data_IF_521202981056
#
_entry.id   IF_521202981056
#
_cell.length_a   1.000
_cell.length_b   1.000
_cell.length_c   1.000
_cell.angle_alpha   90.00
_cell.angle_beta   90.00
_cell.angle_gamma   90.00
#
_symmetry.space_group_name_H-M   'P 1'
#
loop_
_entity.id
_entity.type
_entity.pdbx_description
1 polymer ?
#
# COMPACT_ATOMS: atom_id res chain seq x y z
N UNK A 1 8.91 -18.46 10.77
CA UNK A 1 8.41 -17.85 9.37
C UNK A 1 8.48 -16.56 9.66
N UNK A 2 8.96 -15.68 8.90
CA UNK A 2 9.60 -14.48 8.91
C UNK A 2 8.60 -13.39 8.21
N UNK A 3 7.43 -12.85 8.36
CA UNK A 3 6.92 -11.95 7.65
C UNK A 3 7.38 -10.42 7.61
N UNK A 4 7.93 -9.84 6.22
CA UNK A 4 8.71 -8.95 5.64
C UNK A 4 8.02 -7.74 6.58
N UNK A 5 6.41 -7.46 6.52
CA UNK A 5 4.98 -6.69 6.71
C UNK A 5 4.76 -7.67 8.53
N UNK A 6 4.87 -7.12 9.58
CA UNK A 6 4.34 -7.68 11.09
C UNK A 6 3.10 -6.66 11.37
N UNK A 7 2.21 -6.88 11.95
CA UNK A 7 1.32 -6.10 12.99
C UNK A 7 1.98 -5.11 13.38
N UNK A 8 3.02 -5.88 14.27
CA UNK A 8 3.49 -4.34 14.94
C UNK A 8 4.38 -3.65 14.16
N UNK A 9 5.01 -3.98 13.03
CA UNK A 9 6.04 -2.77 11.98
C UNK A 9 4.81 -1.63 11.81
N UNK A 10 3.82 -2.57 10.96
CA UNK A 10 2.77 -1.81 10.51
C UNK A 10 2.14 -0.92 11.36
N UNK A 11 1.69 -1.13 12.54
CA UNK A 11 1.18 -0.02 14.09
C UNK A 11 2.21 1.08 13.91
N UNK A 12 3.83 1.01 14.01
CA UNK A 12 4.58 1.66 14.26
C UNK A 12 4.59 2.40 13.18
N UNK A 13 4.59 1.84 11.98
CA UNK A 13 4.58 3.41 10.86
C UNK A 13 3.63 4.09 10.89
N UNK A 14 2.02 3.53 11.07
CA UNK A 14 1.07 4.42 11.03
C UNK A 14 0.94 5.85 12.25
N UNK A 15 1.23 4.90 13.16
CA UNK A 15 1.56 5.68 14.47
C UNK A 15 2.50 7.23 14.27
N UNK A 16 3.84 6.88 13.53
CA UNK A 16 4.97 7.73 12.88
C UNK A 16 4.21 9.08 12.03
N UNK A 17 3.82 8.42 10.74
CA UNK A 17 2.89 9.22 9.70
C UNK A 17 1.47 9.71 10.42
N UNK A 18 1.00 8.46 11.48
CA UNK A 18 -0.70 9.19 11.67
C UNK A 18 -0.80 10.73 12.10
N UNK A 19 0.65 10.47 13.39
CA UNK A 19 0.84 11.76 14.06
C UNK A 19 0.86 13.07 13.12
N UNK A 20 1.24 13.07 12.20
CA UNK A 20 2.37 14.38 11.70
C UNK A 20 1.22 14.95 10.62
N UNK A 21 -0.02 13.97 10.18
CA UNK A 21 -0.64 14.41 8.87
C UNK A 21 -2.47 14.13 9.26
N UNK A 22 -2.80 13.87 9.85
CA UNK A 22 -4.06 13.02 10.09
C UNK A 22 -4.22 14.28 10.95
N UNK A 23 -5.95 14.48 11.16
CA UNK A 23 -6.33 15.56 12.64
C UNK A 23 -6.11 14.92 13.53
N UNK A 24 -6.50 16.23 14.42
CA UNK A 24 -6.26 15.44 16.00
C UNK A 24 -7.63 14.33 16.44
N UNK A 25 -7.35 13.37 16.99
CA UNK A 25 -8.77 12.48 17.44
C UNK A 25 -8.21 11.40 16.49
N UNK A 26 -7.92 11.22 14.94
CA UNK A 26 -8.32 9.92 14.39
C UNK A 26 -6.98 8.61 14.69
N UNK A 27 -7.70 7.79 14.85
CA UNK A 27 -7.99 6.55 15.02
C UNK A 27 -7.74 5.73 14.07
N UNK A 28 -6.35 4.70 14.11
CA UNK A 28 -6.30 4.02 12.74
C UNK A 28 -5.75 2.69 13.04
N UNK A 29 -6.44 1.93 13.34
CA UNK A 29 -6.17 0.55 13.72
C UNK A 29 -5.48 -0.27 12.58
N UNK A 30 -4.86 -1.31 12.98
CA UNK A 30 -4.29 -2.18 11.95
C UNK A 30 -4.70 -3.75 11.94
N UNK A 31 -5.52 -3.83 10.68
CA UNK A 31 -6.30 -5.65 10.88
C UNK A 31 -5.31 -6.63 10.12
N UNK A 32 -4.48 -7.50 10.72
CA UNK A 32 -3.49 -8.18 10.11
C UNK A 32 -4.20 -9.85 9.60
N UNK A 33 -4.26 -9.79 8.35
CA UNK A 33 -4.82 -10.96 8.08
C UNK A 33 -3.75 -11.96 7.88
N UNK A 34 -3.64 -13.00 8.50
CA UNK A 34 -2.75 -14.34 8.43
C UNK A 34 -3.48 -14.73 7.36
N UNK A 35 -2.83 -15.21 6.10
CA UNK A 35 -3.10 -15.43 5.09
C UNK A 35 -2.90 -17.23 5.17
N UNK A 36 -2.14 -17.92 6.22
CA UNK A 36 -1.86 -18.94 5.86
C UNK A 36 -2.63 -19.90 6.41
N UNK A 37 -3.70 -19.26 6.76
CA UNK A 37 -4.86 -20.16 6.86
C UNK A 37 -5.99 -20.02 5.89
N UNK A 38 -6.14 -19.33 5.15
CA UNK A 38 -6.90 -18.71 4.66
C UNK A 38 -6.73 -18.98 3.11
N UNK A 39 -6.32 -20.20 2.24
CA UNK A 39 -5.82 -20.32 0.91
C UNK A 39 -6.36 -19.23 -0.05
N UNK A 40 -7.76 -19.02 -0.28
CA UNK A 40 -8.35 -18.29 -1.17
C UNK A 40 -7.84 -16.69 -0.68
N UNK A 41 -7.23 -16.11 0.22
CA UNK A 41 -7.00 -15.18 0.09
C UNK A 41 -5.63 -14.88 0.12
N UNK A 42 -4.65 -16.03 -0.60
CA UNK A 42 -3.14 -15.40 -0.85
C UNK A 42 -3.21 -14.71 -1.50
N UNK A 43 -3.60 -13.96 -2.69
CA UNK A 43 -3.41 -12.69 -3.10
C UNK A 43 -3.55 -11.20 -1.99
N UNK A 44 -2.32 -10.49 -2.14
CA UNK A 44 -1.84 -9.65 -1.93
C UNK A 44 -3.32 -8.14 -1.86
N UNK A 45 -3.95 -8.37 -0.63
CA UNK A 45 -5.50 -7.66 -0.32
C UNK A 45 -4.77 -6.62 0.66
N UNK A 46 -4.55 -5.28 0.47
CA UNK A 46 -4.62 -4.63 0.90
C UNK A 46 -5.71 -3.09 1.17
N UNK A 47 -6.26 -3.10 1.98
CA UNK A 47 -7.25 -1.75 1.59
C UNK A 47 -7.56 -1.17 3.18
N UNK A 48 -8.23 -0.13 2.78
CA UNK A 48 -8.80 0.33 3.78
C UNK A 48 -10.47 0.70 4.35
N UNK A 49 -10.42 0.61 5.56
CA UNK A 49 -12.05 0.36 5.92
C UNK A 49 -12.33 1.69 6.46
N UNK A 50 -12.89 2.95 5.66
CA UNK A 50 -13.69 4.14 6.62
C UNK A 50 -14.53 3.91 7.57
N UNK A 51 -14.42 4.42 8.81
CA UNK A 51 -15.82 4.02 9.42
C UNK A 51 -16.36 5.55 9.69
N UNK A 52 -15.38 6.48 9.69
CA UNK A 52 -15.99 7.66 10.25
C UNK A 52 -14.92 8.83 9.54
N UNK A 53 -14.93 9.99 9.89
CA UNK A 53 -13.82 11.38 10.08
C UNK A 53 -12.73 10.55 10.76
N UNK A 54 -13.01 10.17 11.48
CA UNK A 54 -11.57 9.87 12.72
C UNK A 54 -11.03 8.48 13.08
N UNK A 55 -11.84 7.69 11.83
CA UNK A 55 -11.65 5.87 12.27
C UNK A 55 -12.04 5.32 11.40
N UNK A 56 -10.68 4.67 11.05
CA UNK A 56 -10.09 4.33 9.95
C UNK A 56 -9.42 2.54 10.60
N UNK A 57 -9.70 1.52 9.29
CA UNK A 57 -9.00 0.20 9.87
C UNK A 57 -8.35 -0.24 8.45
N UNK A 58 -7.30 -0.10 8.57
CA UNK A 58 -6.24 -0.99 7.55
C UNK A 58 -5.67 -2.06 7.85
N UNK A 59 -6.53 -2.85 6.78
CA UNK A 59 -6.33 -4.57 6.33
C UNK A 59 -4.92 -4.58 5.40
N UNK A 60 -3.81 -5.40 6.18
CA UNK A 60 -2.91 -5.92 5.30
C UNK A 60 -3.00 -7.24 5.58
N UNK A 61 -1.98 -7.59 4.21
CA UNK A 61 -2.16 -9.08 4.06
C UNK A 61 -0.58 -9.37 3.79
N UNK A 62 0.22 -10.06 4.38
CA UNK A 62 1.67 -10.15 3.80
C UNK A 62 1.83 -11.86 3.98
N UNK A 63 1.76 -12.05 2.26
CA UNK A 63 1.71 -13.50 1.91
C UNK A 63 3.25 -13.95 1.03
N UNK A 64 4.42 -12.65 1.19
CA UNK A 64 5.79 -12.34 -0.05
C UNK A 64 6.58 -13.41 0.67
N UNK A 65 6.42 -14.07 2.27
CA UNK A 65 7.63 -14.27 3.00
C UNK A 65 7.52 -16.04 2.41
N UNK A 66 7.19 -16.27 2.68
CA UNK A 66 8.05 -17.98 2.17
C UNK A 66 6.79 -18.94 1.05
N UNK A 67 7.76 -19.06 0.30
CA UNK A 67 7.50 -19.71 -1.30
C UNK A 67 7.10 -21.01 -0.49
N UNK A 68 7.94 -21.26 0.99
CA UNK A 68 7.71 -22.85 1.04
C UNK A 68 6.30 -23.31 1.64
N UNK A 69 5.54 -21.62 2.14
CA UNK A 69 4.38 -22.46 2.97
C UNK A 69 3.07 -22.01 1.69
N UNK A 70 2.89 -22.24 0.69
CA UNK A 70 2.47 -22.71 -0.87
C UNK A 70 2.62 -23.68 -1.37
N UNK A 71 1.30 -24.49 -0.76
CA UNK A 71 1.00 -25.71 -1.56
C UNK A 71 1.26 -25.68 -3.27
N UNK A 72 1.60 -26.55 -3.74
CA UNK A 72 1.96 -26.49 -5.10
C UNK A 72 0.86 -25.90 -5.82
N UNK A 73 -0.38 -26.32 -5.24
CA UNK A 73 -1.68 -25.82 -6.00
C UNK A 73 -1.94 -24.18 -6.24
N UNK A 74 -1.33 -23.69 -5.61
CA UNK A 74 -1.29 -22.48 -4.93
C UNK A 74 0.01 -21.35 -5.41
N UNK A 75 0.89 -21.75 -6.12
CA UNK A 75 2.07 -21.15 -6.59
C UNK A 75 1.67 -20.41 -7.47
N UNK A 76 0.69 -20.56 -8.47
CA UNK A 76 0.40 -19.36 -9.35
C UNK A 76 0.04 -18.21 -8.97
N UNK A 77 -0.52 -18.32 -7.40
CA UNK A 77 -1.45 -16.79 -6.68
C UNK A 77 0.37 -16.63 -6.28
N UNK A 78 1.41 -17.10 -5.98
CA UNK A 78 2.69 -16.31 -5.51
C UNK A 78 3.48 -15.36 -6.64
N UNK A 79 3.33 -16.69 -7.65
CA UNK A 79 3.42 -15.66 -9.05
C UNK A 79 2.46 -14.17 -9.77
N UNK A 80 1.59 -14.54 -9.47
CA UNK A 80 0.86 -13.20 -9.60
C UNK A 80 1.24 -12.39 -8.70
N UNK A 81 1.09 -12.04 -7.19
CA UNK A 81 1.40 -11.51 -6.16
C UNK A 81 3.16 -10.69 -6.82
N UNK A 82 4.25 -11.80 -7.26
CA UNK A 82 5.47 -11.24 -7.56
C UNK A 82 5.16 -10.27 -8.84
N UNK A 83 4.43 -10.36 -9.98
CA UNK A 83 4.03 -9.54 -11.18
C UNK A 83 3.66 -8.40 -10.61
N UNK A 84 2.44 -8.79 -9.81
CA UNK A 84 2.42 -7.37 -9.20
C UNK A 84 3.18 -6.69 -8.75
N UNK A 85 3.55 -6.68 -7.51
CA UNK A 85 5.26 -5.79 -7.24
C UNK A 85 6.02 -5.44 -8.21
N UNK A 86 6.26 -6.29 -9.05
CA UNK A 86 7.16 -5.95 -9.99
C UNK A 86 6.62 -4.48 -11.21
N UNK A 87 5.31 -5.30 -11.62
CA UNK A 87 4.57 -4.07 -12.29
C UNK A 87 4.83 -2.79 -11.68
N UNK A 88 4.22 -2.77 -10.54
CA UNK A 88 4.13 -1.70 -9.48
C UNK A 88 5.12 -0.98 -9.18
N UNK A 89 6.35 -1.58 -8.90
CA UNK A 89 7.57 -1.15 -9.02
C UNK A 89 8.22 -0.15 -10.18
N UNK A 90 7.99 -1.17 -11.12
CA UNK A 90 8.11 -0.71 -12.49
C UNK A 90 7.08 0.94 -12.74
N UNK A 91 6.07 0.59 -12.28
CA UNK A 91 4.97 1.72 -12.66
C UNK A 91 5.37 3.05 -11.75
N UNK A 92 5.70 2.99 -10.29
CA UNK A 92 5.99 4.26 -9.70
C UNK A 92 7.44 4.93 -9.72
N UNK A 93 8.17 3.74 -10.70
CA UNK A 93 9.69 4.55 -10.55
C UNK A 93 9.82 5.18 -11.92
N UNK A 94 8.70 5.12 -12.80
CA UNK A 94 8.17 5.33 -14.21
C UNK A 94 7.86 6.74 -13.81
N UNK A 95 6.62 6.87 -13.37
CA UNK A 95 5.38 7.71 -13.03
C UNK A 95 5.57 8.70 -12.18
N UNK A 96 6.18 8.33 -10.71
CA UNK A 96 6.82 9.63 -10.00
C UNK A 96 8.15 9.64 -10.01
N UNK A 97 9.06 9.14 -10.91
CA UNK A 97 10.47 9.50 -11.07
C UNK A 97 10.78 9.00 -9.48
N UNK A 98 10.53 7.44 -8.73
CA UNK A 98 10.56 6.99 -7.77
C UNK A 98 12.46 6.59 -7.70
N UNK A 99 13.44 7.28 -7.15
CA UNK A 99 14.70 6.44 -7.29
C UNK A 99 15.28 6.70 -5.85
N UNK A 100 14.47 5.58 -4.92
CA UNK A 100 15.30 5.67 -3.34
C UNK A 100 16.37 5.11 -3.42
N UNK A 101 17.10 5.06 -2.24
CA UNK A 101 18.68 4.19 -2.45
C UNK A 101 17.89 3.15 -1.67
N UNK A 102 16.91 2.90 -0.77
CA UNK A 102 15.93 1.90 -0.09
C UNK A 102 15.27 0.49 -1.23
N UNK A 103 15.14 1.61 -2.08
CA UNK A 103 14.05 0.86 -3.23
C UNK A 103 15.17 -0.11 -4.09
N UNK A 104 16.81 0.16 -4.44
CA UNK A 104 17.75 0.05 -4.84
C UNK A 104 18.35 -1.36 -3.76
N UNK A 105 18.62 -1.00 -2.74
CA UNK A 105 18.84 -2.23 -1.94
C UNK A 105 17.86 -2.92 -1.14
N UNK A 106 16.41 -2.79 -0.80
CA UNK A 106 15.44 -3.49 -0.62
C UNK A 106 14.32 -3.23 -1.06
N UNK A 107 14.11 -3.68 -1.71
CA UNK A 107 13.13 -3.48 -3.42
C UNK A 107 11.34 -4.05 -2.42
N UNK A 108 11.69 -5.05 -1.83
CA UNK A 108 10.66 -5.54 -1.44
C UNK A 108 9.79 -5.02 0.02
N UNK A 109 10.92 -4.45 0.71
CA UNK A 109 10.38 -4.02 1.95
C UNK A 109 10.12 -2.48 1.68
N UNK A 110 10.42 -1.51 0.76
CA UNK A 110 10.12 -0.66 0.40
C UNK A 110 8.90 -0.68 -0.78
N UNK A 111 8.63 -1.00 -1.10
CA UNK A 111 7.27 -1.83 -1.73
C UNK A 111 6.43 -2.21 -0.62
N UNK A 112 6.41 -2.98 0.06
CA UNK A 112 5.29 -2.90 1.11
C UNK A 112 5.05 -2.10 2.09
N UNK A 113 6.05 -0.76 2.21
CA UNK A 113 5.80 0.45 2.80
C UNK A 113 5.10 1.16 2.30
N UNK A 114 5.76 1.36 1.20
CA UNK A 114 4.84 2.70 -0.26
C UNK A 114 3.11 1.84 -0.14
N UNK A 115 2.72 0.43 -0.22
CA UNK A 115 1.94 0.02 -0.35
C UNK A 115 0.85 0.44 1.34
N UNK A 116 1.59 0.24 2.22
CA UNK A 116 0.97 0.37 3.56
C UNK A 116 0.60 2.33 3.50
N UNK A 117 1.58 2.74 3.06
CA UNK A 117 1.29 4.51 2.87
C UNK A 117 0.23 4.01 1.55
N UNK A 118 -0.02 4.17 0.95
CA UNK A 118 -0.96 4.49 -0.31
C UNK A 118 -2.33 4.21 0.64
N UNK A 119 -2.53 3.09 1.16
CA UNK A 119 -3.81 2.32 2.59
C UNK A 119 -3.80 3.96 3.10
N UNK A 120 -2.94 3.95 3.92
CA UNK A 120 -2.60 5.44 4.54
C UNK A 120 -3.56 6.82 4.14
N UNK A 121 -2.98 7.04 2.58
CA UNK A 121 -3.24 8.31 1.64
C UNK A 121 -4.74 8.43 1.45
N UNK A 122 -5.26 6.83 1.31
CA UNK A 122 -6.76 6.81 1.05
C UNK A 122 -7.67 7.70 2.53
N UNK A 123 -6.98 6.90 3.55
CA UNK A 123 -7.96 7.12 4.87
C UNK A 123 -7.61 9.15 5.10
N UNK A 124 -6.21 9.50 4.62
CA UNK A 124 -5.65 11.06 4.70
C UNK A 124 -6.66 11.81 4.08
N UNK A 125 -7.13 11.26 2.77
CA UNK A 125 -7.56 12.24 2.03
C UNK A 125 -9.02 12.02 2.13
N UNK A 126 -9.57 11.40 2.84
CA UNK A 126 -11.16 11.53 3.35
C UNK A 126 -11.31 12.18 4.66
N UNK A 127 -9.73 12.11 5.97
CA UNK A 127 -10.14 12.71 6.95
C UNK A 127 -10.06 14.23 6.92
N UNK A 128 -8.84 14.44 5.85
CA UNK A 128 -8.69 16.07 4.92
C UNK A 128 -9.62 17.00 4.70
N UNK A 129 -10.83 15.76 3.71
CA UNK A 129 -11.97 16.40 2.92
C UNK A 129 -12.77 17.20 3.50
N UNK A 130 -12.99 17.37 4.79
CA UNK A 130 -14.34 17.53 5.43
C UNK A 130 -15.78 16.97 4.81
N UNK A 131 -15.71 16.00 4.15
CA UNK A 131 -17.05 15.78 3.49
C UNK A 131 -17.70 14.63 4.68
N UNK A 132 -18.92 14.61 4.45
CA UNK A 132 -19.64 13.29 5.09
C UNK A 132 -19.44 12.10 4.39
N UNK A 133 -18.77 10.79 4.86
CA UNK A 133 -18.97 9.73 4.06
C UNK A 133 -19.65 9.17 3.07
N UNK A 134 -21.14 9.48 2.98
CA UNK A 134 -21.25 9.38 1.45
C UNK A 134 -21.35 9.82 1.11
N UNK A 135 -20.87 11.57 0.63
CA UNK A 135 -20.40 12.23 -0.25
C UNK A 135 -19.36 11.97 -0.95
N UNK A 136 -18.52 11.35 0.02
CA UNK A 136 -17.26 11.09 -0.37
C UNK A 136 -16.83 9.48 -0.75
N UNK A 137 -17.79 8.91 -0.33
CA UNK A 137 -18.18 7.14 -1.32
C UNK A 137 -18.68 7.80 -2.52
N UNK A 138 -19.62 8.42 -2.81
CA UNK A 138 -20.13 8.50 -3.96
C UNK A 138 -19.27 9.01 -5.11
N UNK A 139 -18.32 10.08 -4.51
CA UNK A 139 -17.48 10.56 -5.39
C UNK A 139 -15.93 9.46 -6.07
N UNK A 140 -15.92 8.50 -4.96
CA UNK A 140 -15.21 7.66 -5.35
C UNK A 140 -15.75 6.30 -5.86
N UNK A 141 -17.39 5.90 -6.01
CA UNK A 141 -17.77 5.11 -6.70
C UNK A 141 -17.79 5.63 -8.20
N UNK A 142 -18.31 7.02 -8.16
CA UNK A 142 -18.15 7.33 -9.93
C UNK A 142 -16.82 7.40 -10.43
N UNK A 143 -15.67 7.84 -9.62
CA UNK A 143 -14.30 7.45 -10.27
C UNK A 143 -14.29 5.66 -10.94
N UNK A 144 -14.29 5.00 -9.76
CA UNK A 144 -14.58 3.13 -10.44
C UNK A 144 -15.51 2.98 -11.28
N UNK A 145 -16.38 3.52 -11.45
CA UNK A 145 -17.67 3.33 -12.35
C UNK A 145 -17.43 3.94 -13.56
N UNK A 146 -16.76 4.95 -13.79
CA UNK A 146 -15.93 5.52 -14.93
C UNK A 146 -15.11 4.57 -15.58
N UNK A 147 -13.96 4.68 -15.20
CA UNK A 147 -12.81 2.86 -14.95
C UNK A 147 -13.70 1.60 -15.12
N UNK A 148 -14.44 1.38 -14.62
CA UNK A 148 -15.33 -0.17 -14.98
C UNK A 148 -16.08 0.26 -16.74
N UNK A 149 -16.57 1.34 -17.11
CA UNK A 149 -17.29 1.70 -18.02
C UNK A 149 -16.06 2.12 -19.07
N UNK A 150 -15.21 2.41 -19.31
CA UNK A 150 -13.74 2.77 -20.10
C UNK A 150 -13.11 0.83 -20.65
N UNK A 151 -13.02 0.59 -19.56
CA UNK A 151 -12.34 -0.79 -19.65
C UNK A 151 -13.45 -1.96 -20.80
N UNK A 152 -14.46 -1.79 -19.98
CA UNK A 152 -15.61 -2.48 -21.03
C UNK A 152 -15.56 -1.97 -22.23
N UNK A 153 -15.70 -0.68 -22.74
CA UNK A 153 -15.59 0.26 -24.03
C UNK A 153 -14.53 -0.48 -25.02
N UNK A 154 -13.31 -0.46 -24.39
CA UNK A 154 -12.04 -0.12 -24.47
C UNK A 154 -11.06 -1.93 -24.44
N UNK A 155 -12.17 -3.01 -24.10
CA UNK A 155 -12.02 -4.07 -24.09
C UNK A 155 -10.65 -4.90 -24.68
N UNK A 156 -9.49 -5.38 -24.38
CA UNK A 156 -8.37 -5.71 -24.80
C UNK A 156 -7.25 -4.97 -25.33
N UNK A 157 -8.05 -3.49 -25.21
CA UNK A 157 -6.79 -2.63 -26.29
C UNK A 157 -6.39 -1.61 -25.31
N UNK A 158 -6.25 -2.14 -23.92
CA UNK A 158 -5.71 -0.77 -22.96
C UNK A 158 -5.29 -1.74 -21.74
N UNK A 159 -4.31 -1.00 -21.58
CA UNK A 159 -3.70 -2.09 -20.39
C UNK A 159 -4.71 -1.36 -19.02
N UNK A 160 -5.31 -2.08 -18.13
CA UNK A 160 -6.64 -2.74 -17.04
C UNK A 160 -5.71 -2.25 -16.19
N UNK A 161 -4.71 -2.65 -15.87
CA UNK A 161 -3.73 -2.61 -14.58
C UNK A 161 -3.35 -0.99 -14.42
N UNK A 162 -2.69 -0.92 -15.66
CA UNK A 162 -2.38 1.05 -15.96
C UNK A 162 -3.42 1.83 -15.85
N UNK A 163 -4.63 1.40 -16.25
CA UNK A 163 -5.86 2.38 -16.36
C UNK A 163 -6.60 2.54 -14.95
N UNK A 164 -6.28 1.20 -14.11
CA UNK A 164 -6.85 1.32 -12.78
C UNK A 164 -5.84 2.22 -11.70
N UNK A 165 -4.68 2.44 -12.48
CA UNK A 165 -3.56 3.35 -11.47
C UNK A 165 -4.05 4.63 -11.99
N UNK A 166 -4.56 5.32 -13.43
CA UNK A 166 -4.97 6.40 -13.49
C UNK A 166 -5.86 6.87 -12.72
N UNK A 167 -6.83 5.88 -12.13
CA UNK A 167 -8.35 6.49 -11.19
C UNK A 167 -7.60 7.52 -10.41
N UNK A 168 -8.75 8.74 -10.62
CA UNK A 168 -8.03 9.55 -9.45
C UNK A 168 -7.52 9.57 -8.23
N UNK A 169 -8.26 8.85 -7.38
CA UNK A 169 -8.43 8.24 -5.86
C UNK A 169 -6.89 7.40 -6.19
N UNK A 170 -6.44 6.50 -6.97
CA UNK A 170 -5.80 5.77 -6.71
C UNK A 170 -4.45 6.36 -7.12
N UNK A 171 -4.16 7.18 -8.32
CA UNK A 171 -3.32 7.99 -8.32
C UNK A 171 -2.28 9.20 -7.90
N UNK A 172 -3.82 9.61 -6.98
CA UNK A 172 -3.33 10.32 -5.76
C UNK A 172 -2.87 9.80 -4.55
N UNK A 173 -3.31 8.74 -4.36
CA UNK A 173 -2.62 7.60 -3.02
C UNK A 173 -1.13 7.11 -3.46
N UNK A 174 -0.78 6.43 -4.66
CA UNK A 174 0.42 6.02 -5.07
C UNK A 174 1.07 7.51 -5.55
N UNK A 175 0.88 8.75 -5.59
CA UNK A 175 1.78 9.61 -5.31
C UNK A 175 2.09 10.05 -4.17
N UNK A 176 1.34 10.64 -3.23
CA UNK A 176 1.28 10.97 -2.29
C UNK A 176 2.55 9.80 -1.06
N UNK A 177 2.06 8.79 -1.57
CA UNK A 177 2.96 7.25 -0.54
C UNK A 177 4.14 7.38 -1.11
N UNK A 178 4.64 7.60 -2.49
CA UNK A 178 6.20 7.64 -2.91
C UNK A 178 6.68 9.52 -1.99
N UNK A 179 5.81 10.35 -2.06
CA UNK A 179 5.84 11.70 -1.73
C UNK A 179 6.36 11.48 -0.01
N UNK A 180 5.32 11.08 0.62
CA UNK A 180 6.00 10.75 2.33
C UNK A 180 6.76 9.28 2.43
N UNK A 181 7.01 8.64 1.39
CA UNK A 181 7.99 7.85 1.93
C UNK A 181 9.22 8.33 1.68
N UNK A 182 9.60 9.16 0.63
CA UNK A 182 11.10 10.17 0.33
C UNK A 182 10.94 10.63 1.79
N UNK A 183 9.74 11.66 1.84
CA UNK A 183 10.28 12.32 3.29
C UNK A 183 10.59 11.68 4.49
N UNK A 184 10.13 10.50 4.71
CA UNK A 184 10.24 9.75 6.08
C UNK A 184 11.10 8.33 5.91
N UNK A 185 11.18 7.97 4.55
CA UNK A 185 12.17 6.87 4.75
C UNK A 185 12.97 5.99 5.68
N UNK A 186 14.16 7.33 6.13
CA UNK A 186 15.13 6.84 7.20
C UNK A 186 14.42 5.93 8.53
N UNK A 187 13.41 6.80 8.65
CA UNK A 187 12.71 6.45 10.00
C UNK A 187 11.65 5.17 9.98
N UNK A 188 11.13 4.92 8.30
CA UNK A 188 9.98 3.83 8.19
C UNK A 188 10.68 2.56 7.71
N UNK A 189 11.93 2.76 6.76
CA UNK A 189 12.80 1.62 6.59
C UNK A 189 13.21 1.07 8.18
N UNK A 190 14.06 2.08 8.64
CA UNK A 190 14.32 1.58 10.46
C UNK A 190 13.73 1.11 11.41
N UNK A 191 12.02 0.91 10.94
CA UNK A 191 10.82 0.07 11.82
C UNK A 191 11.02 -1.23 10.95
N UNK A 192 11.01 -1.02 9.45
CA UNK A 192 10.77 -2.70 8.84
C UNK A 192 11.68 -3.26 9.00
N UNK A 193 13.17 -2.60 8.82
CA UNK A 193 14.40 -3.82 8.94
C UNK A 193 14.77 -3.98 10.18
N UNK A 194 13.77 -3.18 11.06
CA UNK A 194 14.86 -3.42 12.81
C UNK A 194 15.87 -2.76 12.67
N UNK A 195 16.52 -1.85 12.29
CA UNK A 195 18.25 -1.33 12.20
C UNK A 195 18.08 -0.04 12.81
N UNK A 196 18.89 0.77 12.68
CA UNK A 196 18.98 1.86 13.81
C UNK A 196 19.03 2.73 12.44
N UNK A 197 18.61 4.74 12.74
CA UNK A 197 18.92 5.38 11.06
C UNK A 197 20.41 5.38 10.96
N UNK A 198 21.26 5.37 11.91
CA UNK A 198 22.74 5.37 11.72
C UNK A 198 23.41 4.06 11.22
N UNK A 199 22.58 3.10 10.96
CA UNK A 199 23.18 1.92 10.92
C UNK A 199 22.66 2.10 9.20
N UNK A 200 21.43 2.40 9.03
CA UNK A 200 21.12 2.43 7.33
C UNK A 200 21.58 3.35 6.49
N UNK A 201 21.98 4.56 7.35
CA UNK A 201 22.55 5.97 6.71
C UNK A 201 24.14 5.41 6.20
N UNK A 202 24.52 4.28 6.92
CA UNK A 202 25.97 4.03 6.40
C UNK A 202 25.84 2.26 5.52
N UNK A 203 24.88 1.72 5.47
CA UNK A 203 24.22 0.71 4.49
C UNK A 203 23.57 1.43 2.81
N UNK A 204 23.27 2.88 2.99
CA UNK A 204 22.82 2.87 1.66
C UNK A 204 23.60 4.15 1.06
N UNK A 205 24.89 4.53 1.76
CA UNK A 205 25.86 5.46 1.02
C UNK A 205 26.50 4.60 -0.24
#
# INVERSE_FOLDING_TARGET
>A
MRYLMTKKKAEKMVKLIGNKYFNEGAEIKINFIDNAKDYWRARLMWGVNIYTNNRFVIDISDNFVNEKLYPDNYKHILKDNIKFLDDFEKYIRTEFNFNSPFMNKYPKETLHVVILLHEMVHALCYNKSGMKKSEYDDIINEQYENYYLKCEALKGLIDEDYEYRQIPSEYTADKNAVELFNKHSLQLMSVMLNKTQKELKEEIK
#
